data_IF_570041134407
#
_entry.id   IF_570041134407
#
_cell.length_a   1.000
_cell.length_b   1.000
_cell.length_c   1.000
_cell.angle_alpha   90.00
_cell.angle_beta   90.00
_cell.angle_gamma   90.00
#
_symmetry.space_group_name_H-M   'P 1'
#
loop_
_entity.id
_entity.type
_entity.pdbx_description
1 polymer ?
#
# COMPACT_ATOMS: atom_id res chain seq x y z
N UNK A 1 -5.47 -16.88 16.57
CA UNK A 1 -6.60 -16.64 15.12
C UNK A 1 -5.71 -15.54 14.91
N UNK A 2 -6.37 -15.42 13.40
CA UNK A 2 -5.65 -14.37 12.82
C UNK A 2 -5.40 -13.12 13.43
N UNK A 3 -6.16 -12.73 14.00
CA UNK A 3 -6.47 -11.65 14.70
C UNK A 3 -5.30 -11.11 15.97
N UNK A 4 -4.23 -12.18 16.36
CA UNK A 4 -2.94 -12.16 16.95
C UNK A 4 -1.93 -11.68 16.60
N UNK A 5 -1.65 -11.70 14.94
CA UNK A 5 -0.70 -11.17 13.81
C UNK A 5 -0.94 -10.15 13.40
N UNK A 6 -2.54 -9.62 13.32
CA UNK A 6 -2.75 -8.81 12.26
C UNK A 6 -2.94 -7.47 13.46
N UNK A 7 -2.57 -7.49 14.74
CA UNK A 7 -3.10 -6.10 15.95
C UNK A 7 -4.20 -5.75 15.89
N UNK A 8 -5.06 -6.74 15.65
CA UNK A 8 -6.49 -6.72 15.88
C UNK A 8 -7.02 -5.87 16.88
N UNK A 9 -7.53 -4.81 16.96
CA UNK A 9 -8.25 -4.42 18.60
C UNK A 9 -9.62 -3.79 18.20
N UNK A 10 -10.60 -3.92 19.71
CA UNK A 10 -11.43 -3.56 19.75
C UNK A 10 -12.15 -2.75 19.84
N UNK A 11 -11.26 -1.90 20.29
CA UNK A 11 -11.51 -0.94 21.08
C UNK A 11 -11.97 0.16 19.47
N UNK A 12 -13.10 1.20 19.90
CA UNK A 12 -13.83 2.57 19.23
C UNK A 12 -12.62 3.70 18.86
N UNK A 13 -12.34 4.01 17.76
CA UNK A 13 -11.10 4.87 17.56
C UNK A 13 -11.46 6.56 18.06
N UNK A 14 -10.79 7.25 18.62
CA UNK A 14 -10.86 8.39 18.76
C UNK A 14 -11.33 9.61 17.92
N UNK A 15 -11.30 9.30 16.86
CA UNK A 15 -11.38 10.16 15.61
C UNK A 15 -13.04 9.69 15.33
N UNK A 16 -13.31 8.74 15.62
CA UNK A 16 -14.97 8.26 14.80
C UNK A 16 -16.06 9.13 15.13
N UNK A 17 -16.52 9.43 14.00
CA UNK A 17 -18.18 9.76 14.00
C UNK A 17 -18.61 10.09 15.50
N UNK A 18 -19.02 11.09 15.94
CA UNK A 18 -19.55 11.83 17.71
C UNK A 18 -20.59 11.27 17.60
N UNK A 19 -21.22 10.50 18.68
CA UNK A 19 -22.01 10.01 18.73
C UNK A 19 -23.31 11.48 18.91
N UNK A 20 -23.77 11.87 17.63
CA UNK A 20 -24.64 12.80 17.97
C UNK A 20 -26.17 12.99 16.98
N UNK A 21 -26.99 12.89 17.32
CA UNK A 21 -28.58 13.12 16.92
C UNK A 21 -28.89 14.52 16.32
N UNK A 22 -28.87 14.38 14.53
CA UNK A 22 -29.50 15.73 14.18
C UNK A 22 -30.80 15.16 14.17
N UNK A 23 -31.12 16.25 13.49
CA UNK A 23 -32.88 16.73 13.75
C UNK A 23 -33.14 17.81 12.48
N UNK A 24 -33.67 16.69 11.73
CA UNK A 24 -33.92 17.04 10.39
C UNK A 24 -36.13 17.97 10.01
N UNK A 25 -36.35 18.80 9.93
CA UNK A 25 -38.18 18.96 10.73
C UNK A 25 -38.12 19.40 9.29
N UNK A 26 -39.92 18.85 9.04
CA UNK A 26 -40.36 18.89 7.54
C UNK A 26 -41.81 19.27 7.78
N UNK A 27 -42.68 19.42 6.80
CA UNK A 27 -43.78 19.76 6.45
C UNK A 27 -44.57 18.56 7.00
N UNK A 28 -44.30 17.06 6.79
CA UNK A 28 -44.97 16.15 7.04
C UNK A 28 -44.50 15.27 8.32
N UNK A 29 -42.93 15.30 8.22
CA UNK A 29 -42.38 13.83 9.48
C UNK A 29 -41.24 14.80 9.69
N UNK A 30 -40.42 14.57 10.83
CA UNK A 30 -39.21 15.41 11.53
C UNK A 30 -38.48 14.16 11.01
N UNK A 31 -37.38 14.31 10.38
CA UNK A 31 -36.17 12.82 10.44
C UNK A 31 -35.00 13.34 11.49
N UNK A 32 -34.47 12.06 11.99
CA UNK A 32 -33.38 12.19 13.17
C UNK A 32 -32.65 11.10 12.37
N UNK A 33 -31.19 12.02 12.46
CA UNK A 33 -30.28 10.85 11.51
C UNK A 33 -29.03 10.83 13.17
N UNK A 34 -28.39 10.01 13.05
CA UNK A 34 -27.23 10.15 13.74
C UNK A 34 -25.95 9.05 12.93
N UNK A 35 -25.07 10.06 12.87
CA UNK A 35 -24.10 9.63 12.02
C UNK A 35 -23.12 8.43 12.14
N UNK A 36 -23.08 8.87 13.89
CA UNK A 36 -22.06 8.13 14.54
C UNK A 36 -22.92 6.67 14.15
N UNK A 37 -24.00 6.04 13.78
CA UNK A 37 -24.49 4.67 13.89
C UNK A 37 -24.35 5.06 12.15
N UNK A 38 -24.23 5.52 11.54
CA UNK A 38 -24.21 5.11 10.05
C UNK A 38 -23.31 4.21 9.29
N UNK A 39 -23.57 3.33 8.64
CA UNK A 39 -22.91 2.15 8.25
C UNK A 39 -21.82 2.71 6.70
N UNK A 40 -22.63 3.81 6.32
CA UNK A 40 -22.47 4.21 4.52
C UNK A 40 -23.13 3.67 3.65
N UNK A 41 -24.01 2.75 4.06
CA UNK A 41 -24.62 1.98 2.83
C UNK A 41 -24.87 2.58 1.71
N UNK A 42 -25.47 4.06 1.68
CA UNK A 42 -25.65 4.32 0.59
C UNK A 42 -27.15 4.47 0.25
N UNK A 43 -28.31 3.40 1.05
CA UNK A 43 -29.31 2.56 1.05
C UNK A 43 -30.49 4.16 1.18
N UNK A 44 -30.36 5.18 1.72
CA UNK A 44 -30.96 6.66 2.11
C UNK A 44 -30.78 7.39 0.19
N UNK A 45 -29.26 7.95 0.12
CA UNK A 45 -28.90 8.58 -0.48
C UNK A 45 -29.29 7.69 -2.08
N UNK A 46 -29.42 6.97 -2.47
CA UNK A 46 -29.50 6.14 -3.46
C UNK A 46 -30.71 5.87 -4.04
N UNK A 47 -31.91 5.86 -3.21
CA UNK A 47 -32.99 5.19 -3.06
C UNK A 47 -33.95 6.50 -3.38
N UNK A 48 -33.50 7.61 -2.19
CA UNK A 48 -34.30 8.85 -2.43
C UNK A 48 -33.57 10.00 -2.08
N UNK A 49 -32.38 10.33 -3.47
CA UNK A 49 -31.34 11.55 -3.45
C UNK A 49 -32.34 12.91 -3.61
N UNK A 50 -34.11 12.95 -3.51
CA UNK A 50 -34.27 13.96 -3.73
C UNK A 50 -34.76 14.74 -2.00
N UNK A 51 -34.18 13.67 -1.30
CA UNK A 51 -34.66 14.06 0.34
C UNK A 51 -32.98 13.70 0.79
N UNK A 52 -32.36 12.98 0.61
CA UNK A 52 -30.92 12.29 1.37
C UNK A 52 -30.15 13.03 0.15
N UNK A 53 -29.18 14.00 1.01
CA UNK A 53 -28.50 14.59 -0.28
C UNK A 53 -26.70 13.98 0.11
N UNK A 54 -26.40 13.67 -0.35
CA UNK A 54 -24.51 13.18 -0.08
C UNK A 54 -23.78 14.09 -0.54
N UNK A 55 -22.72 14.41 0.59
CA UNK A 55 -21.68 15.75 0.70
C UNK A 55 -22.74 16.92 0.09
N UNK A 56 -23.71 17.16 0.62
CA UNK A 56 -24.43 18.39 1.21
C UNK A 56 -24.96 18.44 2.77
N UNK A 57 -25.34 19.95 3.08
CA UNK A 57 -25.71 19.93 4.10
C UNK A 57 -26.97 21.63 3.80
N UNK A 58 -27.60 21.09 4.78
CA UNK A 58 -28.43 20.00 5.55
C UNK A 58 -28.36 18.65 4.58
N UNK A 59 -28.28 17.75 5.14
CA UNK A 59 -28.04 16.22 4.65
C UNK A 59 -29.08 15.97 3.81
N UNK A 60 -30.34 16.49 5.65
CA UNK A 60 -31.91 16.05 5.08
C UNK A 60 -32.77 17.11 4.40
N UNK A 61 -33.23 16.62 3.64
CA UNK A 61 -34.44 17.40 3.39
C UNK A 61 -36.19 17.16 3.23
N UNK A 62 -36.57 16.95 4.57
CA UNK A 62 -37.42 15.59 4.53
C UNK A 62 -38.99 16.27 3.59
N UNK A 63 -39.18 18.02 3.51
CA UNK A 63 -40.05 18.02 2.14
C UNK A 63 -39.91 17.85 0.87
N UNK A 64 -38.48 17.44 0.74
CA UNK A 64 -37.82 17.14 -0.75
C UNK A 64 -38.71 15.68 -1.14
N UNK A 65 -39.48 14.70 -0.67
CA UNK A 65 -40.09 13.72 -0.97
C UNK A 65 -41.15 13.42 -0.51
N UNK A 66 -42.22 12.63 -0.85
CA UNK A 66 -43.91 12.60 0.00
C UNK A 66 -43.31 11.23 1.34
N UNK A 67 -44.17 10.86 2.04
CA UNK A 67 -43.95 10.83 3.82
C UNK A 67 -43.88 8.95 3.49
N UNK A 68 -44.66 8.15 2.64
CA UNK A 68 -44.34 6.91 2.03
C UNK A 68 -43.24 6.49 1.70
N UNK A 69 -42.27 7.47 0.63
CA UNK A 69 -40.85 7.25 0.16
C UNK A 69 -39.96 7.15 1.70
N UNK A 70 -40.24 8.82 2.39
CA UNK A 70 -39.22 9.25 3.70
C UNK A 70 -39.23 7.39 4.53
N UNK A 71 -40.38 7.12 5.22
CA UNK A 71 -41.02 6.27 5.98
C UNK A 71 -40.14 4.88 5.50
N UNK A 72 -40.17 4.68 4.10
CA UNK A 72 -39.50 3.59 3.32
C UNK A 72 -38.33 3.87 3.48
N UNK A 73 -37.77 4.76 2.88
CA UNK A 73 -36.21 4.75 3.05
C UNK A 73 -35.34 5.11 4.57
N UNK A 74 -36.46 5.29 5.83
CA UNK A 74 -36.06 5.09 7.03
C UNK A 74 -35.90 3.74 7.42
N UNK A 75 -36.75 2.95 7.34
CA UNK A 75 -37.26 1.67 7.53
C UNK A 75 -36.16 1.10 6.78
N UNK A 76 -35.71 1.27 5.84
CA UNK A 76 -34.70 0.39 4.98
C UNK A 76 -32.91 0.88 5.57
N UNK A 77 -32.85 1.74 6.50
CA UNK A 77 -31.38 1.87 6.99
C UNK A 77 -30.87 0.50 7.96
N UNK A 78 -29.87 0.07 6.96
CA UNK A 78 -29.27 -1.47 7.56
C UNK A 78 -28.57 -1.21 9.15
N UNK A 79 -28.27 -0.10 9.07
CA UNK A 79 -27.39 0.71 10.56
C UNK A 79 -28.67 0.81 11.52
N UNK A 80 -29.68 1.06 10.94
CA UNK A 80 -30.33 1.79 12.06
C UNK A 80 -30.22 3.25 12.92
N UNK A 81 -29.15 4.00 12.17
CA UNK A 81 -28.65 5.43 12.16
C UNK A 81 -30.17 6.44 11.56
N UNK A 82 -31.22 5.75 11.21
CA UNK A 82 -32.13 6.98 10.55
C UNK A 82 -33.39 6.73 11.61
N UNK A 83 -33.98 7.48 11.67
CA UNK A 83 -35.45 7.35 12.60
C UNK A 83 -36.62 8.48 12.07
N UNK A 84 -37.58 8.21 12.64
CA UNK A 84 -38.61 9.87 11.74
C UNK A 84 -39.43 10.06 13.50
N UNK A 85 -40.07 11.30 13.29
CA UNK A 85 -40.86 11.68 14.49
C UNK A 85 -42.38 12.21 13.45
N UNK A 86 -43.22 11.96 14.17
CA UNK A 86 -44.36 12.77 13.74
C UNK A 86 -44.94 13.54 14.63
N UNK A 87 -45.54 14.57 15.11
CA UNK A 87 -46.24 15.51 15.62
C UNK A 87 -45.33 15.91 17.32
N UNK A 88 -43.84 15.50 16.98
CA UNK A 88 -42.69 15.89 17.85
C UNK A 88 -42.22 14.46 18.71
N UNK A 89 -43.00 13.36 18.62
CA UNK A 89 -43.04 12.44 19.12
C UNK A 89 -42.10 11.31 18.09
N UNK A 90 -41.08 10.24 18.38
CA UNK A 90 -40.15 9.95 17.70
C UNK A 90 -41.37 7.94 17.73
N UNK A 91 -41.31 8.12 16.20
CA UNK A 91 -41.94 6.59 16.26
C UNK A 91 -41.18 5.22 15.39
N UNK A 92 -40.29 5.49 16.65
CA UNK A 92 -39.21 3.77 17.03
C UNK A 92 -40.20 2.71 16.46
N UNK A 93 -41.41 2.61 17.08
CA UNK A 93 -42.32 1.20 16.94
C UNK A 93 -42.22 1.16 15.93
N UNK A 94 -42.87 2.18 15.02
CA UNK A 94 -42.91 2.34 13.53
C UNK A 94 -41.56 1.91 12.61
N UNK A 95 -40.58 2.61 13.19
CA UNK A 95 -39.06 2.31 12.11
C UNK A 95 -38.56 1.26 12.02
N UNK A 96 -38.69 0.33 13.44
CA UNK A 96 -38.40 -0.69 13.82
C UNK A 96 -39.63 -1.65 13.23
N UNK A 97 -38.88 -3.21 12.89
CA UNK A 97 -39.38 -3.49 11.80
C UNK A 97 -39.84 -5.60 12.47
N UNK A 98 -41.45 -6.21 12.93
CA UNK A 98 -41.44 -7.30 12.98
C UNK A 98 -40.87 -8.42 11.95
N UNK A 99 -39.63 -8.63 11.88
CA UNK A 99 -39.44 -9.79 11.23
C UNK A 99 -38.79 -10.77 12.06
N UNK A 100 -38.57 -12.41 11.74
CA UNK A 100 -37.53 -13.04 12.13
C UNK A 100 -36.16 -12.86 12.24
N UNK A 101 -35.63 -13.22 13.50
CA UNK A 101 -34.02 -12.71 13.80
C UNK A 101 -33.06 -13.77 12.51
N UNK A 102 -32.66 -12.83 11.94
CA UNK A 102 -31.66 -13.08 11.07
C UNK A 102 -30.00 -12.53 11.02
N UNK A 103 -29.07 -12.76 10.51
CA UNK A 103 -27.92 -12.42 10.11
C UNK A 103 -27.93 -12.56 8.55
N UNK A 104 -27.02 -11.64 7.74
CA UNK A 104 -27.32 -11.26 6.40
C UNK A 104 -25.84 -11.03 6.26
N UNK A 105 -25.14 -12.09 5.50
CA UNK A 105 -23.74 -11.23 4.99
C UNK A 105 -23.70 -10.32 3.74
N UNK A 106 -23.38 -9.18 3.96
CA UNK A 106 -23.24 -8.21 2.80
C UNK A 106 -22.11 -8.54 2.24
N UNK A 107 -22.64 -8.30 0.84
CA UNK A 107 -21.30 -8.72 -0.45
C UNK A 107 -20.44 -7.56 0.11
N UNK A 108 -19.20 -7.73 0.39
CA UNK A 108 -17.79 -6.53 0.36
C UNK A 108 -18.06 -5.72 1.32
N UNK A 109 -19.00 -6.17 2.37
CA UNK A 109 -19.53 -5.08 3.82
C UNK A 109 -19.73 -5.89 4.87
N UNK A 110 -20.26 -5.18 6.21
CA UNK A 110 -21.10 -5.31 6.96
C UNK A 110 -21.89 -7.03 7.08
N UNK A 111 -21.77 -7.25 8.33
CA UNK A 111 -22.71 -7.86 8.73
C UNK A 111 -23.89 -7.61 9.02
N UNK A 112 -25.33 -8.28 8.53
CA UNK A 112 -26.85 -6.34 8.48
C UNK A 112 -27.46 -7.70 9.51
N UNK A 113 -27.53 -7.68 10.90
CA UNK A 113 -28.39 -7.83 11.62
C UNK A 113 -29.84 -7.47 11.92
N UNK A 114 -30.80 -8.35 11.71
CA UNK A 114 -32.20 -8.09 11.95
C UNK A 114 -33.09 -9.01 12.97
N UNK A 115 -34.37 -8.86 13.37
CA UNK A 115 -35.51 -9.30 14.13
C UNK A 115 -34.96 -9.00 15.76
N UNK A 116 -34.43 -7.89 16.56
CA UNK A 116 -34.22 -7.99 17.61
C UNK A 116 -32.89 -8.81 18.49
N UNK A 117 -31.83 -9.11 17.60
CA UNK A 117 -31.33 -10.06 18.34
C UNK A 117 -30.15 -9.21 19.69
N UNK A 118 -30.20 -9.33 20.19
CA UNK A 118 -29.48 -8.66 21.80
C UNK A 118 -27.65 -9.20 21.34
N UNK A 119 -26.98 -7.60 21.11
CA UNK A 119 -25.47 -7.85 21.42
C UNK A 119 -25.32 -7.71 22.80
N UNK A 120 -24.37 -9.13 23.08
CA UNK A 120 -23.91 -8.83 24.62
C UNK A 120 -22.20 -8.47 24.52
N UNK A 121 -21.37 -7.69 25.08
CA UNK A 121 -20.07 -7.66 25.45
C UNK A 121 -19.63 -9.12 25.79
N UNK A 122 -18.17 -9.02 26.04
CA UNK A 122 -17.13 -10.02 26.47
C UNK A 122 -17.52 -10.55 27.76
N UNK A 123 -18.28 -9.73 29.04
CA UNK A 123 -18.22 -9.72 30.22
C UNK A 123 -19.80 -9.91 29.83
N UNK A 124 -20.50 -10.54 29.01
CA UNK A 124 -22.11 -10.56 28.98
C UNK A 124 -23.13 -9.53 29.40
N UNK A 125 -22.78 -7.88 29.31
CA UNK A 125 -23.35 -7.30 29.54
C UNK A 125 -23.87 -6.67 27.86
N UNK A 126 -25.00 -5.57 27.85
CA UNK A 126 -25.88 -5.30 26.92
C UNK A 126 -24.33 -4.62 26.29
N UNK A 127 -24.12 -4.56 24.82
CA UNK A 127 -22.98 -3.70 24.32
C UNK A 127 -23.82 -2.52 23.79
N UNK A 128 -22.44 -1.38 24.46
CA UNK A 128 -22.88 -0.44 24.80
C UNK A 128 -23.21 0.77 22.96
N UNK A 129 -24.15 1.09 22.77
CA UNK A 129 -25.05 2.08 21.17
C UNK A 129 -24.70 3.41 21.66
N UNK A 130 -24.78 4.02 20.41
CA UNK A 130 -24.87 5.37 20.31
C UNK A 130 -26.35 5.60 20.70
N UNK A 131 -26.68 7.14 20.66
CA UNK A 131 -28.21 7.71 21.12
C UNK A 131 -29.50 7.09 19.74
N UNK A 132 -30.37 6.61 20.05
CA UNK A 132 -31.29 6.43 18.98
C UNK A 132 -31.17 5.49 17.99
N UNK A 133 -29.93 4.22 18.51
CA UNK A 133 -29.92 3.31 18.00
C UNK A 133 -30.75 2.54 17.90
N UNK A 134 -31.39 1.52 16.83
CA UNK A 134 -32.27 0.66 16.75
C UNK A 134 -32.11 -0.85 17.56
N UNK A 135 -32.85 -1.15 18.23
CA UNK A 135 -32.60 -2.41 18.77
C UNK A 135 -32.97 -3.88 17.59
N UNK A 136 -33.73 -3.69 17.27
CA UNK A 136 -34.50 -4.29 16.20
C UNK A 136 -33.29 -5.03 14.61
N UNK A 137 -32.34 -3.93 14.44
CA UNK A 137 -31.48 -4.12 13.54
C UNK A 137 -30.06 -3.23 13.85
N UNK A 138 -29.04 -3.67 13.09
CA UNK A 138 -27.79 -2.88 12.95
C UNK A 138 -26.71 -3.23 12.53
N UNK A 139 -25.98 -3.01 12.04
CA UNK A 139 -24.81 -3.41 11.17
C UNK A 139 -23.33 -3.83 11.88
N UNK A 140 -22.74 -5.03 11.63
CA UNK A 140 -21.60 -5.08 12.81
C UNK A 140 -20.52 -5.19 11.50
N UNK A 141 -19.00 -5.07 12.07
CA UNK A 141 -18.40 -4.71 11.24
C UNK A 141 -17.27 -6.08 10.85
N UNK A 142 -17.43 -6.24 9.81
CA UNK A 142 -16.49 -7.52 8.71
C UNK A 142 -14.91 -7.61 8.83
N UNK A 143 -14.80 -6.23 7.72
CA UNK A 143 -13.38 -5.74 7.23
C UNK A 143 -12.24 -5.30 8.56
N UNK A 144 -12.45 -5.30 9.75
CA UNK A 144 -11.51 -5.13 11.03
C UNK A 144 -11.20 -3.66 10.82
N UNK A 145 -11.85 -2.75 10.09
CA UNK A 145 -10.94 -2.00 10.03
C UNK A 145 -12.34 -0.47 10.51
N UNK A 146 -12.86 -0.97 10.94
CA UNK A 146 -14.08 -0.11 11.69
C UNK A 146 -13.73 1.28 12.97
N UNK A 147 -13.73 2.43 12.37
CA UNK A 147 -13.97 3.45 13.58
C UNK A 147 -14.65 3.48 14.92
N UNK A 148 -15.85 2.58 14.56
CA UNK A 148 -16.84 2.61 15.55
C UNK A 148 -16.97 0.60 16.17
N UNK A 149 -15.97 0.44 16.12
CA UNK A 149 -16.43 -2.01 16.93
C UNK A 149 -16.88 -1.67 18.22
N UNK A 150 -17.87 -2.89 17.70
CA UNK A 150 -17.98 -3.54 16.51
C UNK A 150 -19.08 -3.42 15.74
N UNK A 151 -19.21 -2.20 15.81
CA UNK A 151 -20.43 -1.84 14.62
C UNK A 151 -19.78 -1.42 13.44
N UNK A 152 -20.77 -1.42 12.38
CA UNK A 152 -19.82 -0.53 10.91
C UNK A 152 -19.59 0.57 10.93
N UNK A 153 -18.35 1.45 10.46
CA UNK A 153 -18.26 2.74 10.47
C UNK A 153 -18.28 3.18 8.97
N UNK A 154 -18.75 1.98 7.82
CA UNK A 154 -18.72 2.60 6.44
C UNK A 154 -17.03 1.91 6.07
N UNK A 155 -16.10 2.25 6.93
CA UNK A 155 -14.68 1.57 6.48
C UNK A 155 -14.15 1.10 5.62
N UNK A 156 -15.33 -0.17 5.20
CA UNK A 156 -14.84 -1.04 4.32
C UNK A 156 -15.16 -0.72 3.11
N UNK A 157 -15.48 0.66 2.50
CA UNK A 157 -15.56 0.99 1.40
C UNK A 157 -14.03 1.61 1.22
N UNK A 158 -13.80 2.53 2.16
CA UNK A 158 -12.21 2.63 2.12
C UNK A 158 -11.10 2.04 1.36
N UNK A 159 -11.44 0.84 2.64
CA UNK A 159 -10.26 0.04 2.63
C UNK A 159 -10.49 -0.91 1.36
N UNK A 160 -11.18 -0.54 0.36
CA UNK A 160 -11.36 -1.91 -0.98
C UNK A 160 -11.63 -3.10 -0.02
N UNK A 161 -12.46 -3.44 0.95
CA UNK A 161 -13.27 -4.50 1.67
C UNK A 161 -13.38 -5.59 0.46
N UNK A 162 -13.25 -6.97 0.50
CA UNK A 162 -13.88 -7.77 -0.27
C UNK A 162 -14.07 -9.32 -0.01
N UNK A 163 -15.32 -9.69 0.04
CA UNK A 163 -15.59 -10.97 -0.29
C UNK A 163 -16.51 -12.05 -1.13
N UNK A 164 -15.92 -13.10 -1.46
CA UNK A 164 -14.46 -13.09 -1.14
C UNK A 164 -13.62 -12.63 -1.92
N UNK A 165 -12.18 -12.58 -0.78
CA UNK A 165 -11.04 -12.27 -1.09
C UNK A 165 -11.01 -11.99 -2.73
N UNK A 166 -11.40 -10.88 -3.57
CA UNK A 166 -10.78 -11.09 -4.94
C UNK A 166 -9.59 -12.23 -5.43
N UNK A 167 -10.15 -12.70 -6.10
CA UNK A 167 -9.26 -14.18 -7.00
C UNK A 167 -8.03 -13.38 -7.49
N UNK A 168 -7.08 -13.70 -5.82
CA UNK A 168 -5.51 -12.75 -6.54
C UNK A 168 -5.07 -13.82 -8.03
N UNK A 169 -4.57 -13.05 -9.38
CA UNK A 169 -4.23 -14.04 -10.16
C UNK A 169 -2.65 -14.42 -9.55
N UNK A 170 -2.79 -15.61 -9.38
CA UNK A 170 -1.53 -16.36 -8.78
C UNK A 170 -0.74 -15.73 -9.06
N UNK A 171 0.14 -15.28 -8.24
CA UNK A 171 1.77 -14.83 -8.30
C UNK A 171 2.25 -15.68 -9.14
N UNK A 172 3.56 -15.33 -9.94
CA UNK A 172 4.01 -16.37 -10.79
C UNK A 172 4.73 -17.37 -9.88
N UNK A 173 5.16 -17.41 -8.86
CA UNK A 173 5.72 -18.61 -7.93
C UNK A 173 4.55 -19.41 -8.03
N UNK A 174 3.21 -19.11 -7.73
CA UNK A 174 2.31 -19.98 -7.73
C UNK A 174 1.79 -20.45 -9.19
N UNK A 175 2.07 -19.76 -9.84
CA UNK A 175 1.44 -20.33 -11.39
C UNK A 175 2.73 -21.26 -11.79
N UNK A 176 3.94 -21.00 -11.38
CA UNK A 176 5.09 -22.05 -12.55
C UNK A 176 4.78 -22.99 -11.45
N UNK A 177 4.02 -23.35 -9.95
CA UNK A 177 4.07 -25.07 -9.90
C UNK A 177 5.42 -24.88 -8.18
N UNK A 178 5.43 -23.15 -7.74
CA UNK A 178 6.18 -22.98 -7.10
C UNK A 178 7.88 -23.48 -6.89
N UNK A 179 8.26 -23.89 -5.34
CA UNK A 179 9.91 -24.14 -5.64
C UNK A 179 10.11 -25.28 -6.20
N UNK A 180 9.15 -26.69 -6.36
CA UNK A 180 9.83 -27.84 -6.81
C UNK A 180 9.80 -27.78 -8.39
N UNK A 181 8.80 -26.92 -9.02
CA UNK A 181 9.13 -26.65 -10.65
C UNK A 181 10.12 -25.72 -10.58
N UNK A 182 10.71 -25.17 -10.30
CA UNK A 182 11.55 -24.13 -10.29
C UNK A 182 13.10 -24.86 -9.79
N UNK A 183 13.02 -25.34 -8.54
CA UNK A 183 14.23 -26.64 -8.49
C UNK A 183 14.76 -27.84 -10.00
N UNK A 184 13.38 -28.28 -10.28
CA UNK A 184 13.37 -29.27 -11.42
C UNK A 184 14.02 -28.35 -12.72
N UNK A 185 13.72 -27.30 -12.87
CA UNK A 185 14.00 -26.20 -13.95
C UNK A 185 15.64 -26.18 -13.80
N UNK A 186 15.83 -25.93 -12.88
CA UNK A 186 17.25 -25.29 -12.22
C UNK A 186 18.19 -26.01 -12.10
N UNK A 187 18.07 -27.61 -11.76
CA UNK A 187 18.49 -28.65 -11.78
C UNK A 187 19.12 -29.17 -13.29
N UNK A 188 17.84 -29.45 -13.72
CA UNK A 188 17.93 -29.79 -15.44
C UNK A 188 18.68 -28.38 -16.43
N UNK A 189 19.06 -27.39 -15.60
CA UNK A 189 19.79 -26.21 -16.27
C UNK A 189 20.71 -26.45 -16.05
N UNK A 190 21.37 -26.47 -14.85
CA UNK A 190 22.64 -26.62 -14.51
C UNK A 190 23.69 -28.17 -14.81
N UNK A 191 22.91 -29.00 -14.62
CA UNK A 191 23.38 -30.45 -14.61
C UNK A 191 22.84 -31.13 -15.89
N UNK A 192 22.70 -30.69 -16.81
CA UNK A 192 22.02 -31.66 -18.08
C UNK A 192 23.20 -29.95 -19.43
N UNK A 193 22.37 -28.79 -19.36
CA UNK A 193 22.72 -28.21 -20.57
C UNK A 193 23.58 -27.21 -19.97
N UNK A 194 24.13 -26.46 -18.87
CA UNK A 194 25.55 -25.65 -18.82
C UNK A 194 26.65 -26.98 -19.16
N UNK A 195 27.10 -28.08 -18.87
CA UNK A 195 27.95 -28.55 -18.60
C UNK A 195 28.57 -29.64 -20.49
N UNK A 196 27.38 -29.29 -21.33
CA UNK A 196 27.64 -29.42 -22.79
C UNK A 196 27.98 -28.09 -23.23
N UNK A 197 27.58 -26.85 -22.71
CA UNK A 197 27.94 -25.52 -23.54
C UNK A 197 28.96 -24.74 -23.30
N UNK A 198 29.85 -25.15 -24.21
CA UNK A 198 31.62 -24.88 -24.89
C UNK A 198 31.35 -23.09 -24.14
N UNK A 199 30.36 -22.05 -24.33
CA UNK A 199 31.00 -20.87 -23.52
C UNK A 199 30.58 -20.91 -22.10
N UNK A 200 29.45 -21.66 -21.45
CA UNK A 200 28.69 -21.32 -19.89
C UNK A 200 29.64 -22.17 -19.04
N UNK A 201 30.23 -23.65 -19.78
CA UNK A 201 30.83 -24.99 -18.97
C UNK A 201 32.01 -24.26 -18.01
N UNK A 202 33.00 -23.26 -18.31
CA UNK A 202 33.90 -22.65 -17.69
C UNK A 202 33.83 -22.03 -16.55
N UNK A 203 32.27 -21.30 -16.85
CA UNK A 203 31.87 -20.14 -16.16
C UNK A 203 31.72 -20.81 -14.91
N UNK A 204 30.89 -22.15 -14.67
CA UNK A 204 30.27 -22.79 -13.82
C UNK A 204 31.40 -24.40 -13.21
N UNK A 205 32.15 -24.05 -13.73
CA UNK A 205 33.25 -25.46 -13.40
C UNK A 205 33.29 -25.56 -12.41
N UNK A 206 33.73 -24.35 -11.15
CA UNK A 206 33.58 -24.25 -10.02
C UNK A 206 32.26 -24.21 -9.08
N UNK A 207 31.12 -24.31 -9.58
CA UNK A 207 29.92 -23.89 -9.00
C UNK A 207 29.51 -24.99 -7.46
N UNK A 208 29.24 -24.22 -6.46
CA UNK A 208 28.37 -25.08 -5.37
C UNK A 208 27.59 -25.64 -5.83
N UNK A 209 27.73 -26.99 -5.14
CA UNK A 209 26.53 -28.56 -5.54
C UNK A 209 25.06 -27.74 -5.15
N UNK A 210 24.92 -26.93 -4.37
CA UNK A 210 23.61 -26.32 -4.02
C UNK A 210 23.23 -25.16 -4.92
N UNK A 211 24.15 -24.78 -5.90
CA UNK A 211 23.99 -23.30 -6.63
C UNK A 211 22.24 -23.59 -7.53
N UNK A 212 22.08 -24.97 -7.98
CA UNK A 212 20.68 -24.36 -8.23
C UNK A 212 19.75 -24.51 -7.78
N UNK A 213 19.93 -24.82 -6.15
CA UNK A 213 18.34 -24.82 -5.23
C UNK A 213 18.94 -23.13 -4.62
N UNK A 214 19.89 -22.26 -4.72
CA UNK A 214 20.40 -20.98 -4.84
C UNK A 214 19.07 -19.92 -6.18
N UNK A 215 19.89 -20.54 -7.19
CA UNK A 215 18.60 -19.87 -8.07
C UNK A 215 17.67 -20.51 -8.21
N UNK A 216 16.74 -21.30 -7.97
CA UNK A 216 15.17 -21.82 -7.78
C UNK A 216 14.99 -20.57 -6.47
N UNK A 217 15.39 -20.35 -5.49
CA UNK A 217 15.03 -19.77 -4.31
C UNK A 217 15.03 -18.39 -5.06
N UNK A 218 15.81 -17.77 -5.24
CA UNK A 218 16.14 -16.43 -5.82
C UNK A 218 14.49 -16.26 -6.82
N UNK A 219 14.66 -17.44 -7.78
CA UNK A 219 13.72 -16.92 -8.86
C UNK A 219 12.33 -17.26 -8.27
N UNK A 220 12.52 -18.12 -6.79
CA UNK A 220 11.15 -18.10 -6.31
C UNK A 220 10.62 -16.40 -5.63
N UNK A 221 11.72 -16.07 -5.16
CA UNK A 221 11.27 -15.08 -4.45
C UNK A 221 11.10 -13.68 -5.48
N UNK A 222 11.92 -13.54 -6.27
CA UNK A 222 11.84 -12.83 -7.31
C UNK A 222 10.25 -12.82 -7.93
N UNK A 223 9.51 -13.95 -7.95
CA UNK A 223 8.42 -14.38 -8.47
C UNK A 223 7.03 -14.24 -7.63
N UNK A 224 7.02 -13.44 -6.37
CA UNK A 224 6.34 -13.47 -5.25
C UNK A 224 6.31 -14.20 -4.42
N UNK A 225 7.18 -15.44 -4.62
CA UNK A 225 7.04 -16.37 -3.04
C UNK A 225 7.52 -16.43 -1.92
N UNK A 226 8.33 -17.36 -0.85
CA UNK A 226 8.46 -16.84 0.21
C UNK A 226 10.03 -16.41 0.21
N UNK A 227 10.37 -15.82 0.96
CA UNK A 227 11.62 -14.78 0.82
C UNK A 227 12.81 -15.98 1.45
N UNK A 228 13.08 -16.86 1.11
CA UNK A 228 13.79 -18.54 1.46
C UNK A 228 15.21 -17.69 0.99
N UNK A 229 15.51 -16.85 -0.09
CA UNK A 229 17.33 -16.26 -0.57
C UNK A 229 17.74 -15.83 0.22
N UNK A 230 16.65 -14.73 0.31
CA UNK A 230 16.84 -13.40 1.44
C UNK A 230 16.94 -14.08 2.67
N UNK A 231 16.71 -14.68 2.97
CA UNK A 231 17.08 -15.27 4.78
C UNK A 231 17.80 -16.09 5.12
N UNK A 232 18.24 -16.93 3.51
CA UNK A 232 19.37 -17.99 4.04
C UNK A 232 20.78 -17.29 3.11
N UNK A 233 21.12 -15.97 2.34
CA UNK A 233 21.90 -15.90 1.57
C UNK A 233 22.14 -14.50 1.54
N UNK A 234 21.21 -13.87 2.07
CA UNK A 234 21.35 -12.16 2.23
C UNK A 234 20.69 -11.27 1.46
N UNK A 235 19.98 -11.67 0.53
CA UNK A 235 19.13 -11.23 -1.38
C UNK A 235 20.08 -10.51 -1.74
N UNK A 236 19.45 -9.80 -2.21
CA UNK A 236 19.57 -8.67 -3.34
C UNK A 236 21.64 -8.68 -3.14
N UNK A 237 21.95 -7.74 -2.42
CA UNK A 237 23.67 -7.72 -2.06
C UNK A 237 24.43 -8.83 -2.24
N UNK A 238 24.64 -9.89 -1.61
CA UNK A 238 24.87 -11.30 -2.28
C UNK A 238 24.60 -12.08 -3.18
N UNK A 239 23.42 -11.70 -3.90
CA UNK A 239 23.39 -11.74 -5.41
C UNK A 239 24.46 -11.23 -6.39
N UNK A 240 24.49 -9.95 -5.68
CA UNK A 240 25.21 -9.27 -6.57
C UNK A 240 27.11 -10.06 -6.59
N UNK A 241 27.32 -9.97 -5.51
CA UNK A 241 28.33 -10.28 -5.21
C UNK A 241 29.09 -11.34 -5.78
N UNK A 242 28.22 -12.07 -5.93
CA UNK A 242 28.62 -13.92 -7.14
C UNK A 242 28.39 -13.63 -8.55
N UNK A 243 28.08 -12.45 -8.49
CA UNK A 243 28.56 -12.24 -10.53
C UNK A 243 29.35 -10.50 -10.62
N UNK A 244 29.74 -10.00 -9.75
CA UNK A 244 31.34 -9.29 -9.77
C UNK A 244 32.39 -10.15 -10.37
N UNK A 245 33.59 -9.44 -10.96
CA UNK A 245 34.41 -10.14 -11.63
C UNK A 245 34.05 -11.33 -12.32
N UNK A 246 33.35 -11.44 -12.81
CA UNK A 246 32.99 -12.51 -14.11
C UNK A 246 33.14 -12.94 -15.21
N UNK A 247 33.22 -11.30 -16.06
CA UNK A 247 33.51 -11.19 -17.59
C UNK A 247 32.57 -11.84 -18.25
N UNK A 248 31.07 -11.51 -17.79
CA UNK A 248 30.01 -12.05 -18.84
C UNK A 248 29.88 -11.19 -20.03
N UNK A 249 30.41 -12.03 -21.02
CA UNK A 249 29.94 -11.83 -22.57
C UNK A 249 28.47 -11.53 -22.77
N UNK A 250 27.94 -10.99 -23.83
CA UNK A 250 26.70 -10.98 -24.52
C UNK A 250 26.40 -12.05 -25.07
N UNK A 251 27.44 -12.67 -25.98
CA UNK A 251 27.31 -14.16 -26.43
C UNK A 251 26.43 -15.22 -25.16
N UNK A 252 27.71 -14.88 -24.05
CA UNK A 252 27.56 -15.94 -22.67
C UNK A 252 25.87 -15.74 -21.93
N UNK A 253 25.62 -14.60 -22.21
CA UNK A 253 24.33 -14.00 -21.49
C UNK A 253 22.76 -14.59 -22.35
N UNK A 254 23.34 -13.80 -24.00
CA UNK A 254 21.77 -14.75 -24.58
C UNK A 254 21.97 -16.07 -24.38
N UNK A 255 23.49 -17.02 -24.54
CA UNK A 255 23.25 -18.41 -24.14
C UNK A 255 22.48 -18.55 -23.34
N UNK A 256 22.65 -18.63 -22.50
CA UNK A 256 21.93 -18.86 -20.75
C UNK A 256 20.69 -18.64 -20.85
N UNK A 257 20.17 -17.61 -21.31
CA UNK A 257 18.54 -17.19 -21.18
C UNK A 257 18.22 -18.03 -22.53
N UNK A 258 18.74 -18.12 -23.17
CA UNK A 258 18.45 -19.58 -24.40
C UNK A 258 17.50 -20.83 -23.91
N UNK A 259 19.13 -21.28 -22.69
CA UNK A 259 19.42 -22.78 -22.61
C UNK A 259 18.26 -22.83 -20.84
N UNK A 260 17.93 -21.84 -20.17
CA UNK A 260 17.68 -21.54 -19.30
C UNK A 260 15.84 -22.01 -19.38
N UNK A 261 15.70 -21.15 -20.54
CA UNK A 261 13.90 -21.37 -21.04
C UNK A 261 13.75 -22.64 -21.75
N UNK A 262 15.31 -23.68 -22.37
CA UNK A 262 14.97 -24.75 -23.18
C UNK A 262 15.08 -25.70 -21.91
N UNK A 263 15.24 -24.94 -20.52
CA UNK A 263 15.28 -26.57 -19.40
C UNK A 263 14.09 -26.32 -18.58
N UNK A 264 13.19 -24.53 -18.71
CA UNK A 264 11.64 -24.58 -18.48
C UNK A 264 10.96 -25.58 -18.96
N UNK A 265 10.81 -25.96 -20.22
CA UNK A 265 10.47 -26.98 -20.96
C UNK A 265 10.29 -27.89 -20.75
N UNK A 266 11.49 -28.36 -20.88
CA UNK A 266 12.12 -30.24 -20.46
C UNK A 266 11.41 -29.98 -18.83
N UNK A 267 11.44 -29.51 -17.83
CA UNK A 267 11.14 -29.35 -16.73
C UNK A 267 9.40 -29.12 -16.32
N UNK A 268 9.01 -29.40 -17.60
CA UNK A 268 7.66 -29.09 -16.93
C UNK A 268 6.62 -27.73 -16.81
N UNK A 269 7.43 -26.31 -16.59
CA UNK A 269 7.44 -25.09 -17.03
C UNK A 269 6.18 -24.85 -17.67
N UNK A 270 4.62 -24.25 -16.79
CA UNK A 270 3.69 -23.58 -17.96
C UNK A 270 3.81 -23.23 -19.10
N UNK A 271 3.53 -23.57 -20.41
CA UNK A 271 3.67 -22.97 -21.22
C UNK A 271 2.75 -21.92 -22.18
N UNK A 272 1.40 -21.34 -21.20
CA UNK A 272 1.06 -20.56 -21.77
C UNK A 272 1.47 -18.89 -22.02
N UNK A 273 0.77 -18.60 -23.16
CA UNK A 273 1.12 -17.02 -23.61
C UNK A 273 1.76 -16.50 -22.58
N UNK A 274 0.22 -16.26 -21.41
CA UNK A 274 0.53 -15.24 -20.69
C UNK A 274 2.17 -15.44 -19.44
N UNK A 275 2.45 -16.56 -19.06
CA UNK A 275 3.01 -16.86 -18.25
C UNK A 275 4.83 -16.78 -18.73
N UNK A 276 4.82 -17.42 -19.95
CA UNK A 276 5.91 -17.03 -20.86
C UNK A 276 6.05 -15.81 -20.94
N UNK A 277 5.51 -15.17 -21.54
CA UNK A 277 5.94 -13.67 -22.25
C UNK A 277 6.70 -12.79 -20.25
N UNK A 278 6.01 -13.26 -19.20
CA UNK A 278 6.27 -13.00 -17.80
C UNK A 278 7.93 -13.19 -17.89
N UNK A 279 8.00 -14.47 -17.70
CA UNK A 279 8.93 -15.10 -17.60
C UNK A 279 10.30 -15.24 -18.16
N UNK A 280 9.80 -15.04 -19.82
CA UNK A 280 10.80 -14.76 -20.63
C UNK A 280 11.61 -13.11 -20.44
N UNK A 281 10.99 -11.98 -20.00
CA UNK A 281 11.02 -10.82 -20.07
C UNK A 281 11.91 -10.51 -18.98
N UNK A 282 11.79 -11.64 -17.85
CA UNK A 282 12.74 -11.16 -16.24
C UNK A 282 13.61 -12.04 -16.83
N UNK A 283 13.91 -12.68 -17.82
CA UNK A 283 15.28 -13.82 -17.87
C UNK A 283 16.14 -12.48 -18.56
N UNK A 284 15.49 -12.28 -19.31
CA UNK A 284 16.08 -11.05 -20.36
C UNK A 284 16.27 -10.11 -19.28
N UNK A 285 15.86 -9.24 -18.96
CA UNK A 285 16.05 -8.18 -17.56
C UNK A 285 17.19 -8.31 -16.77
N UNK A 286 16.73 -9.63 -16.15
CA UNK A 286 18.27 -9.74 -15.43
C UNK A 286 19.45 -10.28 -15.88
N UNK A 287 19.36 -10.96 -16.95
CA UNK A 287 20.93 -11.73 -17.46
C UNK A 287 21.87 -10.33 -17.90
N UNK A 288 21.04 -9.49 -18.31
CA UNK A 288 21.13 -8.10 -18.47
C UNK A 288 22.77 -7.37 -17.61
N UNK A 289 21.01 -7.41 -16.50
CA UNK A 289 22.04 -6.67 -15.41
C UNK A 289 23.41 -7.26 -14.64
N UNK A 290 23.37 -9.02 -15.15
CA UNK A 290 24.69 -9.88 -15.08
C UNK A 290 25.72 -9.04 -15.46
N UNK A 291 25.26 -9.13 -16.96
CA UNK A 291 26.48 -8.77 -17.78
C UNK A 291 27.11 -7.16 -17.21
N UNK A 292 26.07 -6.32 -17.18
CA UNK A 292 26.93 -5.31 -16.41
C UNK A 292 27.51 -5.26 -15.00
N UNK A 293 26.71 -5.75 -13.92
CA UNK A 293 27.70 -6.02 -12.82
C UNK A 293 29.04 -7.36 -12.62
N UNK A 294 29.05 -7.48 -14.08
CA UNK A 294 30.27 -8.54 -14.11
C UNK A 294 31.49 -8.02 -14.59
N UNK A 295 30.97 -6.69 -15.02
CA UNK A 295 31.88 -5.88 -15.64
C UNK A 295 32.96 -5.30 -15.13
N UNK A 296 34.66 -5.33 -15.33
CA UNK A 296 35.44 -4.21 -14.39
C UNK A 296 35.43 -3.41 -14.32
N UNK A 297 35.81 -2.62 -12.82
CA UNK A 297 35.21 -1.53 -12.26
C UNK A 297 33.96 -1.33 -12.67
N UNK A 298 32.79 -2.27 -11.87
CA UNK A 298 31.12 -2.00 -12.09
C UNK A 298 30.97 -1.80 -10.39
N UNK A 299 30.39 -0.80 -10.18
CA UNK A 299 29.61 -0.34 -8.87
C UNK A 299 28.05 -0.60 -8.68
N UNK A 300 27.77 -1.88 -8.53
CA UNK A 300 26.12 -1.69 -8.33
C UNK A 300 25.82 -0.82 -7.18
N UNK A 301 24.62 -0.56 -7.06
CA UNK A 301 24.17 0.54 -5.92
C UNK A 301 23.84 -0.79 -4.78
N UNK A 302 24.65 -0.13 -3.41
CA UNK A 302 24.28 -0.65 -2.73
C UNK A 302 22.52 -0.24 -1.95
N UNK A 303 21.88 -1.69 -1.06
CA UNK A 303 20.93 -1.65 -0.15
C UNK A 303 19.46 -2.12 -1.36
N UNK A 304 19.60 -1.83 -2.80
CA UNK A 304 18.83 -2.09 -3.34
C UNK A 304 17.90 -3.29 -3.24
N UNK A 305 16.02 -4.01 -3.05
CA UNK A 305 15.65 -4.97 -2.37
C UNK A 305 15.96 -6.19 -3.82
N UNK A 306 15.38 -6.95 -2.73
CA UNK A 306 15.21 -8.34 -4.29
C UNK A 306 14.26 -7.94 -5.04
N UNK A 307 14.24 -7.97 -6.46
CA UNK A 307 12.90 -7.60 -7.58
C UNK A 307 11.77 -8.38 -7.17
N UNK A 308 11.02 -7.46 -7.14
CA UNK A 308 9.19 -8.27 -7.46
C UNK A 308 8.89 -8.49 -8.67
N UNK A 309 8.98 -9.20 -9.61
CA UNK A 309 8.56 -9.21 -10.78
C UNK A 309 7.10 -10.26 -11.12
N UNK A 310 5.77 -9.38 -11.69
CA UNK A 310 4.55 -9.61 -11.78
C UNK A 310 4.52 -9.95 -13.22
N UNK A 311 3.22 -9.95 -13.38
CA UNK A 311 2.53 -10.72 -14.53
C UNK A 311 2.86 -9.92 -16.25
N UNK A 312 2.85 -8.40 -15.09
CA UNK A 312 3.14 -7.04 -16.11
C UNK A 312 4.48 -6.57 -16.25
N UNK A 313 5.31 -6.02 -17.31
CA UNK A 313 6.46 -5.67 -17.21
C UNK A 313 6.28 -4.36 -16.63
N UNK A 314 6.55 -3.99 -15.24
CA UNK A 314 6.37 -2.16 -14.84
C UNK A 314 8.02 -1.87 -15.01
N UNK A 315 8.82 -2.39 -15.70
CA UNK A 315 9.96 -1.61 -16.32
C UNK A 315 9.46 -0.61 -16.95
N UNK A 316 10.25 0.66 -16.29
CA UNK A 316 10.22 2.16 -17.43
C UNK A 316 11.42 2.34 -17.60
N UNK A 317 12.13 3.29 -18.54
CA UNK A 317 13.27 3.95 -18.70
C UNK A 317 13.41 4.45 -17.62
N UNK A 318 15.05 4.28 -16.98
CA UNK A 318 15.25 4.78 -15.51
C UNK A 318 14.76 4.48 -14.48
N UNK A 319 13.66 3.09 -14.45
CA UNK A 319 13.62 2.31 -13.43
C UNK A 319 14.46 1.59 -12.49
N UNK A 320 15.62 1.81 -13.31
CA UNK A 320 16.83 1.53 -12.62
C UNK A 320 18.22 2.02 -12.64
N UNK A 321 19.08 2.62 -11.70
CA UNK A 321 20.60 2.86 -11.77
C UNK A 321 21.30 2.04 -12.28
N UNK A 322 21.77 2.11 -13.32
CA UNK A 322 23.25 1.47 -14.45
C UNK A 322 24.28 0.67 -13.38
N UNK A 323 24.80 0.16 -12.98
CA UNK A 323 26.39 -0.14 -12.28
C UNK A 323 27.58 0.17 -12.78
N UNK A 324 27.62 0.65 -14.25
CA UNK A 324 28.46 1.67 -15.15
C UNK A 324 28.11 2.89 -15.47
N UNK A 325 27.14 3.40 -14.99
CA UNK A 325 26.78 4.77 -14.71
C UNK A 325 28.05 5.94 -14.32
N UNK A 326 27.87 6.60 -15.37
CA UNK A 326 29.09 7.67 -13.97
C UNK A 326 28.58 8.03 -13.06
N UNK A 327 29.73 8.01 -11.71
CA UNK A 327 29.10 8.60 -10.33
C UNK A 327 29.04 10.08 -10.93
N UNK A 328 28.38 10.61 -10.46
CA UNK A 328 27.67 12.29 -10.51
C UNK A 328 28.80 12.46 -9.63
N UNK A 329 29.62 12.88 -9.34
CA UNK A 329 30.69 13.23 -8.34
C UNK A 329 29.75 14.57 -7.73
N UNK A 330 29.20 14.50 -6.72
CA UNK A 330 28.64 15.52 -6.24
C UNK A 330 29.13 16.65 -5.94
N UNK A 331 28.74 17.83 -6.14
CA UNK A 331 29.47 19.08 -6.17
C UNK A 331 29.82 19.30 -4.74
N UNK A 332 31.11 19.75 -4.45
CA UNK A 332 31.23 19.88 -3.00
C UNK A 332 30.51 20.80 -2.51
N UNK A 333 30.22 20.83 -1.02
CA UNK A 333 28.80 21.53 -0.40
C UNK A 333 29.30 22.59 -0.71
N UNK A 334 28.51 23.89 -0.89
CA UNK A 334 28.48 25.33 -0.85
C UNK A 334 29.41 25.89 -0.02
N UNK A 335 30.16 26.97 0.01
CA UNK A 335 30.38 27.87 1.13
C UNK A 335 29.61 28.29 1.62
N UNK A 336 29.38 28.00 3.16
CA UNK A 336 28.52 28.09 4.45
C UNK A 336 28.97 29.87 4.54
N UNK A 337 27.90 30.70 4.54
CA UNK A 337 28.07 32.38 4.58
C UNK A 337 28.33 32.39 6.21
N UNK A 338 29.49 33.45 6.09
CA UNK A 338 29.84 34.26 7.04
C UNK A 338 29.06 34.98 7.90
N UNK A 339 29.57 34.64 9.44
CA UNK A 339 28.75 34.81 10.76
C UNK A 339 27.61 35.95 10.50
N UNK A 340 28.14 37.37 9.98
CA UNK A 340 27.71 38.41 10.15
C UNK A 340 26.57 38.71 8.27
N UNK A 341 27.00 37.29 7.82
CA UNK A 341 26.36 37.97 6.42
C UNK A 341 25.03 37.54 6.14
N UNK A 342 24.43 38.27 5.32
CA UNK A 342 22.52 37.91 5.18
C UNK A 342 22.26 37.03 4.55
N UNK A 343 21.70 36.06 5.15
CA UNK A 343 21.01 34.78 4.09
C UNK A 343 20.04 34.57 3.40
N UNK A 344 19.66 33.97 2.12
CA UNK A 344 19.30 34.28 1.54
C UNK A 344 18.87 32.82 0.85
N UNK A 345 17.82 32.74 0.30
CA UNK A 345 17.25 31.49 -0.18
C UNK A 345 17.52 30.99 -1.53
N UNK A 346 18.31 32.06 -2.67
CA UNK A 346 18.56 31.12 -3.58
C UNK A 346 20.29 31.31 -3.76
N UNK A 347 20.76 31.97 -2.81
CA UNK A 347 22.61 31.57 -2.33
C UNK A 347 22.72 30.80 -1.73
N UNK A 348 21.88 30.99 -0.80
CA UNK A 348 22.86 29.73 0.68
C UNK A 348 21.27 28.69 1.24
N UNK A 349 20.22 29.23 0.68
CA UNK A 349 19.72 27.88 1.49
C UNK A 349 19.30 26.70 0.43
N UNK A 350 18.78 26.92 -0.97
CA UNK A 350 18.56 26.36 -2.29
C UNK A 350 19.89 25.26 -2.32
N UNK A 351 21.03 25.67 -2.53
CA UNK A 351 22.36 24.73 -3.06
C UNK A 351 22.63 23.57 -1.59
N UNK A 352 21.77 24.04 -0.56
CA UNK A 352 22.25 22.94 1.04
C UNK A 352 21.75 21.69 0.16
N UNK A 353 20.27 21.69 -0.45
CA UNK A 353 19.25 20.52 -0.79
C UNK A 353 20.00 19.53 -2.24
N UNK A 354 20.37 19.28 -1.96
CA UNK A 354 21.12 18.36 -2.99
C UNK A 354 19.90 17.35 -3.98
N UNK A 355 19.83 17.41 -5.53
CA UNK A 355 19.24 16.81 -6.26
C UNK A 355 18.95 15.39 -5.41
N UNK A 356 18.77 14.48 -4.94
CA UNK A 356 18.48 13.49 -4.36
C UNK A 356 17.62 13.56 -3.03
N UNK A 357 17.48 14.93 -2.42
CA UNK A 357 17.06 15.56 -1.55
C UNK A 357 15.59 15.59 -1.93
N UNK A 358 15.80 16.93 -2.90
CA UNK A 358 14.63 17.31 -3.68
C UNK A 358 13.26 16.31 -4.54
N UNK A 359 14.09 15.11 -5.49
CA UNK A 359 13.77 14.40 -5.84
C UNK A 359 12.49 13.62 -4.51
N UNK A 360 13.04 12.93 -3.73
CA UNK A 360 12.78 12.68 -2.20
C UNK A 360 11.63 13.05 -1.91
N UNK A 361 11.41 14.17 -2.00
CA UNK A 361 10.98 15.22 -1.48
C UNK A 361 9.51 15.62 -2.07
N UNK A 362 9.77 15.69 -3.60
CA UNK A 362 9.06 16.07 -4.73
C UNK A 362 7.48 16.14 -4.67
N UNK A 363 6.92 14.64 -3.80
CA UNK A 363 5.74 14.39 -3.70
C UNK A 363 5.21 15.14 -2.64
N UNK A 364 5.49 15.62 -1.69
CA UNK A 364 5.01 16.36 -0.55
C UNK A 364 4.92 18.03 -1.08
N UNK A 365 6.50 18.23 -1.20
CA UNK A 365 6.31 19.96 -1.80
C UNK A 365 8.04 19.68 -2.68
N UNK A 366 8.50 21.00 -2.68
CA UNK A 366 9.66 21.46 -3.39
C UNK A 366 10.45 22.33 -3.08
N UNK A 367 11.62 21.62 -2.42
CA UNK A 367 12.68 21.97 -1.76
C UNK A 367 13.81 22.82 -2.47
N UNK A 368 13.20 22.72 -3.90
CA UNK A 368 14.03 23.77 -4.60
C UNK A 368 13.22 25.75 -4.69
N UNK A 369 11.66 25.33 -4.08
CA UNK A 369 10.80 26.30 -4.13
C UNK A 369 11.14 27.07 -3.11
N UNK A 370 11.68 27.96 -3.03
CA UNK A 370 11.45 29.78 -1.78
C UNK A 370 10.31 29.20 -1.20
N UNK A 371 9.04 29.34 -1.53
CA UNK A 371 7.10 29.30 -0.94
C UNK A 371 7.46 28.09 -0.24
N UNK A 372 7.73 27.01 -0.49
CA UNK A 372 7.23 25.44 0.23
C UNK A 372 8.43 25.68 1.31
N UNK A 373 9.28 25.74 0.49
CA UNK A 373 10.92 26.21 2.11
C UNK A 373 10.19 27.04 3.17
N UNK A 374 9.68 27.93 2.91
CA UNK A 374 8.72 29.27 3.70
C UNK A 374 8.22 28.53 4.56
N UNK A 375 7.18 28.08 3.78
CA UNK A 375 6.06 27.50 4.39
C UNK A 375 5.85 26.34 5.02
N UNK A 376 7.56 25.42 5.26
CA UNK A 376 7.65 24.05 5.71
C UNK A 376 8.98 24.42 6.77
N UNK A 377 9.05 25.57 7.01
CA UNK A 377 10.88 25.78 7.74
C UNK A 377 10.87 25.06 8.80
N UNK A 378 10.06 25.53 9.80
CA UNK A 378 9.94 24.71 11.41
C UNK A 378 10.23 23.40 11.27
N UNK A 379 9.15 22.53 10.48
CA UNK A 379 9.28 21.43 10.35
C UNK A 379 10.65 20.78 9.61
N UNK A 380 10.82 21.71 8.87
CA UNK A 380 11.95 20.75 7.90
C UNK A 380 13.10 20.74 9.10
N UNK A 381 13.25 22.18 9.82
CA UNK A 381 14.33 21.81 10.94
C UNK A 381 14.60 21.17 11.62
N UNK A 382 13.06 20.91 12.23
CA UNK A 382 12.58 19.46 13.57
C UNK A 382 13.38 18.45 13.19
N UNK A 383 13.34 18.09 11.34
CA UNK A 383 13.30 17.10 11.49
C UNK A 383 14.61 16.45 11.23
N UNK A 384 15.30 17.41 10.33
CA UNK A 384 16.65 17.74 10.80
C UNK A 384 17.49 17.60 12.12
N UNK A 385 16.75 18.37 12.73
CA UNK A 385 17.62 17.99 13.66
C UNK A 385 17.63 16.53 14.81
N UNK A 386 16.26 15.86 14.65
CA UNK A 386 16.03 14.81 14.82
C UNK A 386 16.59 13.95 14.10
N UNK A 387 17.56 14.03 12.97
CA UNK A 387 18.24 13.16 11.84
C UNK A 387 17.30 12.03 11.67
N UNK A 388 16.34 12.42 11.03
CA UNK A 388 15.53 11.80 10.06
C UNK A 388 15.15 12.25 8.66
N UNK A 389 16.38 13.28 8.93
CA UNK A 389 16.25 14.09 6.75
C UNK A 389 17.60 14.27 6.82
N UNK A 390 18.22 13.91 5.90
CA UNK A 390 17.67 13.35 4.90
C UNK A 390 17.90 11.76 4.65
N UNK A 391 17.51 11.08 4.09
CA UNK A 391 17.50 8.98 4.74
C UNK A 391 18.26 8.63 4.22
N UNK A 392 19.71 9.62 3.82
CA UNK A 392 21.02 8.76 3.49
C UNK A 392 21.84 9.47 4.58
N UNK A 393 21.70 10.49 5.11
CA UNK A 393 22.45 11.16 6.01
C UNK A 393 22.06 12.16 7.00
N UNK A 394 22.83 12.42 7.89
CA UNK A 394 22.46 13.60 8.77
C UNK A 394 23.06 15.36 8.38
N UNK A 395 22.68 16.30 8.49
CA UNK A 395 23.34 17.43 8.13
C UNK A 395 23.86 17.96 9.75
N UNK A 396 25.22 18.34 8.75
CA UNK A 396 26.18 19.24 9.94
C UNK A 396 24.98 20.39 10.57
N UNK A 397 25.48 20.40 11.86
CA UNK A 397 24.94 21.27 12.68
C UNK A 397 24.99 23.06 11.99
N UNK A 398 26.16 22.93 11.56
CA UNK A 398 26.39 24.43 10.96
C UNK A 398 25.27 24.80 9.69
N UNK A 399 24.88 24.10 8.87
CA UNK A 399 24.08 23.78 7.89
C UNK A 399 22.57 24.40 8.37
N UNK A 400 22.27 23.54 9.92
CA UNK A 400 21.05 23.40 10.38
C UNK A 400 20.77 25.26 10.68
N UNK A 401 22.48 25.41 11.41
CA UNK A 401 22.35 27.13 11.85
C UNK A 401 22.01 28.28 10.79
N UNK A 402 22.48 27.58 9.48
CA UNK A 402 22.58 28.47 8.52
C UNK A 402 20.57 28.87 7.91
N UNK A 403 20.19 27.35 8.06
CA UNK A 403 18.65 27.47 7.40
C UNK A 403 17.52 28.13 8.59
N UNK A 404 18.45 28.24 10.24
CA UNK A 404 17.40 28.36 11.23
C UNK A 404 17.83 30.24 11.11
N UNK A 405 18.91 30.55 11.09
CA UNK A 405 19.36 32.07 10.45
C UNK A 405 18.71 32.80 9.57
N UNK A 406 18.40 31.76 8.58
CA UNK A 406 17.38 32.20 7.18
C UNK A 406 15.85 32.45 7.54
N UNK A 407 15.31 31.66 8.54
CA UNK A 407 13.99 31.59 8.82
C UNK A 407 13.94 32.91 9.72
N UNK A 408 14.90 32.87 11.24
CA UNK A 408 14.60 34.38 11.80
C UNK A 408 15.09 35.56 10.97
N UNK A 409 15.54 35.38 10.00
CA UNK A 409 16.23 36.84 9.12
C UNK A 409 14.48 37.21 8.40
N UNK A 410 13.16 36.45 8.41
CA UNK A 410 12.15 36.99 7.61
C UNK A 410 12.60 36.35 6.46
N UNK A 411 12.87 35.34 5.91
CA UNK A 411 12.84 34.30 4.44
C UNK A 411 13.14 35.13 3.64
N UNK A 412 14.42 35.81 3.41
CA UNK A 412 14.32 36.45 2.05
C UNK A 412 14.97 35.72 1.23
N UNK A 413 14.21 35.81 -0.52
CA UNK A 413 14.68 35.57 -1.15
C UNK A 413 15.86 35.20 -1.94
#
# INVERSE_FOLDING_TARGET
>A
GSHAQTGFTGAKDPKRVADRRDTYRGLQVTILDNRGICAHSGFCTDRLSTAFHAGSEPFVTPSGARLDDLVSAVRSCPSGALSYAIDGTEARDQVDQDRPPAIEVSKDGPYRITGGIPLTDGHGEPEARNTGASLEHYSLCRCGQSQNKPFCSGMHWYVNFADPPPPEDPNLFQWVGGLPALRRMTRLFYAKYVPEEPLLAPLFANMSPDHPERVAAWLGEVFGGPKIYTERHGGYPHMISQHLGKGITEPMRARWAALIQKAADDAGVPADAEFRAAFVAYIEWGSRIAVENSSSGAKPPEGLPVPRWWWVCDATPAARVSALAPQEEEPPPPPLPAQDEPVSFAAHIKPLFRSRDRNSMKFVFDLWSHDDVCRHGEAIIARLRAGSMPCDGVWPDEWIAVLQRWLDSGMPE
#
